data_IF_593811720391
#
_entry.id   IF_593811720391
#
_cell.length_a   1.000
_cell.length_b   1.000
_cell.length_c   1.000
_cell.angle_alpha   90.00
_cell.angle_beta   90.00
_cell.angle_gamma   90.00
#
_symmetry.space_group_name_H-M   'P 1'
#
loop_
_entity.id
_entity.type
_entity.pdbx_description
1 polymer ?
#
# COMPACT_ATOMS: atom_id res chain seq x y z
N UNK A 1 -25.74 -26.76 3.82
CA UNK A 1 -24.80 -26.82 4.71
C UNK A 1 -23.41 -26.49 4.20
N UNK A 2 -23.24 -26.55 3.15
CA UNK A 2 -21.24 -26.21 2.25
C UNK A 2 -20.95 -25.21 3.73
N UNK A 3 -19.91 -25.55 4.64
CA UNK A 3 -19.47 -25.33 5.37
C UNK A 3 -17.96 -25.15 4.57
N UNK A 4 -17.46 -24.08 4.34
CA UNK A 4 -15.95 -24.00 4.23
C UNK A 4 -15.05 -24.48 4.45
N UNK A 5 -14.26 -25.54 3.73
CA UNK A 5 -13.40 -26.31 4.52
C UNK A 5 -12.14 -25.44 4.88
N UNK A 6 -11.43 -25.85 5.77
CA UNK A 6 -10.50 -24.74 6.16
C UNK A 6 -9.28 -24.58 4.86
N UNK A 7 -9.12 -23.59 4.42
CA UNK A 7 -8.41 -23.30 3.51
C UNK A 7 -6.55 -24.07 3.85
N UNK A 8 -6.14 -25.44 2.97
CA UNK A 8 -5.00 -25.88 2.72
C UNK A 8 -4.02 -24.29 2.80
N UNK A 9 -3.73 -23.48 3.47
CA UNK A 9 -2.52 -22.69 3.27
C UNK A 9 -1.44 -23.08 2.90
N UNK A 10 -1.32 -22.30 1.57
CA UNK A 10 0.02 -22.92 0.88
C UNK A 10 1.32 -22.46 1.56
N UNK A 11 1.72 -23.18 2.21
CA UNK A 11 2.99 -23.35 3.17
C UNK A 11 3.96 -21.86 2.63
N UNK A 12 4.00 -21.82 1.25
CA UNK A 12 4.86 -20.74 0.67
C UNK A 12 3.99 -19.15 0.40
N UNK A 13 2.61 -19.42 0.16
CA UNK A 13 1.84 -18.09 0.33
C UNK A 13 1.78 -17.77 1.70
N UNK A 14 1.81 -18.35 2.67
CA UNK A 14 1.77 -17.58 3.95
C UNK A 14 2.54 -17.05 4.41
N UNK A 15 4.19 -17.24 3.92
CA UNK A 15 4.88 -16.76 4.38
C UNK A 15 5.69 -15.20 3.25
N UNK A 16 5.27 -15.79 2.19
CA UNK A 16 5.24 -14.63 1.34
C UNK A 16 4.53 -13.18 1.65
N UNK A 17 2.74 -13.83 2.42
CA UNK A 17 2.07 -12.63 2.96
C UNK A 17 2.55 -12.20 4.35
N UNK A 18 3.32 -12.69 5.22
CA UNK A 18 4.30 -12.15 6.30
C UNK A 18 5.25 -11.34 5.56
N UNK A 19 6.10 -11.68 4.96
CA UNK A 19 7.13 -10.57 4.39
C UNK A 19 6.65 -9.50 3.42
N UNK A 20 5.40 -9.16 3.01
CA UNK A 20 4.98 -8.30 3.15
C UNK A 20 4.91 -7.11 3.98
N UNK A 21 3.97 -7.84 4.80
CA UNK A 21 3.73 -7.00 6.30
C UNK A 21 5.04 -6.59 7.00
N UNK A 22 5.94 -7.31 7.02
CA UNK A 22 7.38 -7.08 7.73
C UNK A 22 8.02 -6.14 7.29
N UNK A 23 7.66 -5.98 5.66
CA UNK A 23 8.83 -5.15 4.64
C UNK A 23 8.05 -3.99 4.97
N UNK A 24 6.96 -4.04 4.95
CA UNK A 24 6.14 -2.47 5.62
C UNK A 24 6.41 -1.95 6.91
N UNK A 25 6.67 -2.82 7.89
CA UNK A 25 7.17 -2.14 9.19
C UNK A 25 9.03 -2.01 9.02
N UNK A 26 9.46 -2.30 7.92
CA UNK A 26 10.89 -2.24 8.34
C UNK A 26 11.24 -1.04 7.73
N UNK A 27 10.42 -0.82 6.60
CA UNK A 27 10.24 0.60 6.02
C UNK A 27 9.98 1.95 6.42
N UNK A 28 9.07 1.90 7.58
CA UNK A 28 8.53 2.89 8.52
C UNK A 28 9.22 3.05 9.73
N UNK A 29 7.85 3.68 11.16
CA UNK A 29 8.73 4.09 12.09
C UNK A 29 8.46 2.58 12.79
N UNK A 30 8.32 1.76 12.45
CA UNK A 30 7.69 0.11 13.09
C UNK A 30 8.95 -0.73 13.28
N UNK A 31 10.05 -0.13 12.84
CA UNK A 31 11.23 -0.97 12.30
C UNK A 31 11.87 -1.61 13.54
N UNK A 32 11.63 -3.30 14.11
CA UNK A 32 11.64 -4.25 15.28
C UNK A 32 10.27 -3.97 16.00
N UNK A 33 9.36 -3.50 16.08
CA UNK A 33 8.32 -3.82 16.20
C UNK A 33 7.86 -5.08 16.09
N UNK A 34 6.74 -5.68 16.61
CA UNK A 34 5.93 -6.84 16.94
C UNK A 34 5.21 -6.93 15.35
N UNK A 35 5.20 -7.32 14.48
CA UNK A 35 3.87 -7.18 13.18
C UNK A 35 2.47 -7.66 13.39
N UNK A 36 1.87 -6.80 13.62
CA UNK A 36 0.51 -6.95 13.67
C UNK A 36 -0.47 -7.17 12.47
N UNK A 37 -0.62 -8.28 11.84
CA UNK A 37 -1.39 -7.67 10.66
C UNK A 37 -2.69 -7.39 10.86
N UNK A 38 -3.73 -7.15 11.89
CA UNK A 38 -4.87 -6.85 12.41
C UNK A 38 -4.76 -5.03 12.51
N UNK A 39 -3.63 -4.50 12.65
CA UNK A 39 -3.24 -3.12 12.48
C UNK A 39 -3.16 -2.59 11.22
N UNK A 40 -4.59 -1.96 10.90
CA UNK A 40 -4.07 -1.35 9.22
C UNK A 40 -4.51 0.23 9.77
N UNK A 41 -4.42 0.89 8.59
CA UNK A 41 -5.05 2.47 8.03
C UNK A 41 -5.88 2.59 7.19
N UNK A 42 -6.89 2.70 7.50
CA UNK A 42 -8.21 2.63 6.18
C UNK A 42 -8.42 4.82 5.77
N UNK A 43 -8.30 5.00 4.55
CA UNK A 43 -8.89 6.23 4.21
C UNK A 43 -9.49 6.01 3.45
N UNK A 44 -10.58 7.17 3.61
CA UNK A 44 -12.10 6.85 2.85
C UNK A 44 -11.98 8.46 1.20
N UNK A 45 -12.36 7.19 0.15
CA UNK A 45 -12.12 8.76 -0.43
C UNK A 45 -13.43 8.48 -1.61
N UNK A 46 -13.54 9.76 -1.86
CA UNK A 46 -14.32 10.05 -2.91
C UNK A 46 -14.06 10.17 -4.35
N UNK A 47 -14.37 9.26 -5.52
CA UNK A 47 -13.97 9.41 -6.75
C UNK A 47 -15.26 9.45 -8.04
N UNK A 48 -14.89 9.71 -9.13
CA UNK A 48 -15.98 9.22 -10.47
C UNK A 48 -15.64 9.10 -11.33
N UNK A 49 -16.15 7.57 -11.86
CA UNK A 49 -15.63 7.14 -13.16
C UNK A 49 -16.73 6.79 -14.00
N UNK A 50 -16.87 7.74 -15.04
CA UNK A 50 -17.64 7.53 -16.14
C UNK A 50 -19.17 8.64 -15.78
N UNK A 51 -19.45 10.01 -14.72
CA UNK A 51 -20.19 10.24 -14.32
C UNK A 51 -20.75 9.58 -12.60
N UNK A 52 -20.68 7.89 -12.36
CA UNK A 52 -20.62 7.18 -11.21
C UNK A 52 -19.90 8.12 -10.17
N UNK A 53 -21.14 8.20 -9.34
CA UNK A 53 -19.89 8.73 -7.92
C UNK A 53 -19.44 7.62 -7.07
N UNK A 54 -18.26 7.08 -6.42
CA UNK A 54 -18.24 6.10 -5.88
C UNK A 54 -17.62 6.95 -4.36
N UNK A 55 -17.85 6.06 -3.48
CA UNK A 55 -17.15 6.27 -2.09
C UNK A 55 -16.28 4.97 -2.29
N UNK A 56 -15.01 5.15 -1.85
CA UNK A 56 -14.00 3.88 -1.88
C UNK A 56 -13.49 3.92 -0.17
N UNK A 57 -13.32 3.07 0.47
CA UNK A 57 -12.21 2.93 1.43
C UNK A 57 -11.19 1.95 1.12
N UNK A 58 -10.18 2.60 1.68
CA UNK A 58 -8.78 1.78 1.39
C UNK A 58 -8.10 2.06 2.20
N UNK A 59 -6.78 0.38 2.54
CA UNK A 59 -5.95 0.30 3.44
C UNK A 59 -4.81 1.31 2.73
N UNK A 60 -4.28 1.76 3.38
CA UNK A 60 -3.06 2.76 3.00
C UNK A 60 -1.29 2.23 3.77
N UNK A 61 -0.65 1.85 3.20
CA UNK A 61 0.79 1.30 3.73
C UNK A 61 0.92 2.60 4.72
N UNK A 62 1.65 3.80 4.47
CA UNK A 62 2.44 4.68 5.24
C UNK A 62 2.55 6.20 4.31
N UNK A 63 2.77 6.76 5.08
CA UNK A 63 2.40 8.57 5.18
C UNK A 63 3.40 9.08 5.22
N UNK A 64 4.29 9.88 4.09
CA UNK A 64 5.51 10.93 4.33
C UNK A 64 5.49 12.25 4.89
N UNK A 65 5.72 11.98 6.34
CA UNK A 65 5.48 13.00 7.27
C UNK A 65 6.47 14.04 7.31
N UNK A 66 7.64 13.50 6.43
CA UNK A 66 9.06 14.47 6.47
C UNK A 66 9.48 15.01 4.76
N UNK A 67 8.76 14.88 3.89
CA UNK A 67 9.11 14.70 2.64
C UNK A 67 10.42 14.91 2.14
N UNK A 68 11.15 15.06 1.84
CA UNK A 68 11.95 15.58 1.17
C UNK A 68 12.16 15.89 -0.17
N UNK A 69 11.39 15.94 -0.38
CA UNK A 69 10.28 16.08 -1.75
C UNK A 69 9.93 17.42 -1.24
N UNK A 70 9.19 17.96 -0.39
CA UNK A 70 8.61 19.16 0.10
C UNK A 70 9.55 19.74 0.34
N UNK A 71 10.56 19.38 1.43
CA UNK A 71 11.61 20.36 1.66
C UNK A 71 12.85 20.54 0.66
N UNK A 72 12.44 19.91 -0.48
CA UNK A 72 12.87 20.46 -2.05
C UNK A 72 12.26 22.01 -2.24
N UNK A 73 11.21 21.80 -2.16
CA UNK A 73 9.87 22.59 -2.42
C UNK A 73 9.94 23.74 -1.43
N UNK A 74 10.39 23.94 -0.40
CA UNK A 74 10.21 24.86 1.01
C UNK A 74 8.94 24.84 1.50
N UNK A 75 8.23 23.29 1.89
CA UNK A 75 7.10 23.11 2.25
C UNK A 75 7.59 22.59 3.78
N UNK A 76 7.49 23.00 4.92
CA UNK A 76 7.26 22.39 6.06
C UNK A 76 6.95 20.73 6.36
N UNK A 77 7.38 20.01 6.64
CA UNK A 77 7.10 18.43 7.11
C UNK A 77 6.44 19.43 7.90
N UNK A 78 4.45 18.18 8.01
CA UNK A 78 3.58 18.63 9.23
C UNK A 78 2.71 17.88 8.86
N UNK A 79 3.16 16.55 9.82
CA UNK A 79 1.86 15.64 10.39
C UNK A 79 0.40 16.71 10.53
N UNK A 80 -0.66 16.48 10.01
CA UNK A 80 -1.78 17.78 10.02
C UNK A 80 -2.23 17.59 11.32
N UNK A 81 -2.61 18.95 11.78
CA UNK A 81 -3.11 18.65 12.43
C UNK A 81 -4.96 17.56 12.97
N UNK A 82 -5.11 17.16 14.26
CA UNK A 82 -6.23 16.54 14.78
C UNK A 82 -7.26 16.73 13.97
N UNK A 83 -8.20 16.03 13.21
CA UNK A 83 -9.32 16.67 12.46
C UNK A 83 -9.20 17.65 11.30
N UNK A 84 -7.95 17.35 10.75
CA UNK A 84 -7.91 17.74 8.95
C UNK A 84 -7.39 16.84 8.23
N UNK A 85 -8.20 17.04 7.27
CA UNK A 85 -7.68 15.53 6.20
C UNK A 85 -5.91 15.33 6.05
N UNK A 86 -5.93 14.45 5.59
CA UNK A 86 -4.73 14.14 5.30
C UNK A 86 -4.32 14.42 3.82
N UNK A 87 -2.72 15.17 3.61
CA UNK A 87 -3.09 15.14 1.85
C UNK A 87 -2.44 13.89 1.00
N UNK A 88 -3.23 13.22 0.13
CA UNK A 88 -3.44 12.30 -0.47
C UNK A 88 -1.97 11.76 -1.25
N UNK A 89 -1.47 12.83 -1.44
CA UNK A 89 0.09 13.23 -2.42
C UNK A 89 1.22 12.24 -1.62
N UNK A 90 1.01 12.40 -0.11
CA UNK A 90 2.17 12.51 0.74
C UNK A 90 1.82 10.59 1.14
N UNK A 91 0.79 10.32 0.69
CA UNK A 91 0.50 8.35 0.71
C UNK A 91 1.81 7.84 0.39
N UNK A 92 2.21 6.38 0.41
CA UNK A 92 3.25 5.76 -0.16
C UNK A 92 2.44 4.25 0.03
N UNK A 93 2.86 3.49 -1.51
CA UNK A 93 2.43 2.24 -1.36
C UNK A 93 3.70 1.13 -1.34
N UNK A 94 3.35 0.25 -0.10
CA UNK A 94 4.47 -0.40 -0.40
C UNK A 94 4.52 -2.07 -0.65
N UNK A 95 5.66 -2.00 -2.16
CA UNK A 95 5.23 -4.01 -1.86
C UNK A 95 6.47 -4.42 -2.66
N UNK A 96 6.20 -5.90 -2.18
CA UNK A 96 7.42 -6.95 -2.18
C UNK A 96 7.23 -7.43 -3.43
N UNK A 97 8.36 -8.06 -4.06
CA UNK A 97 8.08 -8.87 -5.07
C UNK A 97 9.80 -9.72 -5.52
N UNK A 98 9.48 -10.71 -5.89
CA UNK A 98 10.59 -11.91 -5.70
C UNK A 98 12.15 -11.11 -6.43
N UNK A 99 12.56 -10.89 -6.63
CA UNK A 99 14.24 -9.90 -7.34
C UNK A 99 13.92 -9.99 -8.86
N UNK A 100 14.14 -9.58 -9.36
CA UNK A 100 13.95 -9.48 -11.20
C UNK A 100 15.40 -9.72 -11.50
N UNK A 101 15.68 -10.76 -11.96
CA UNK A 101 17.33 -11.60 -12.25
C UNK A 101 17.08 -11.61 -13.87
N UNK A 102 16.10 -11.96 -14.56
CA UNK A 102 16.00 -12.13 -15.80
C UNK A 102 14.75 -11.58 -16.97
N UNK A 103 15.32 -10.80 -18.07
CA UNK A 103 14.28 -10.01 -18.82
C UNK A 103 12.94 -10.62 -18.83
N UNK A 104 12.96 -12.14 -18.82
CA UNK A 104 11.61 -12.88 -18.75
C UNK A 104 11.03 -12.52 -17.64
N UNK A 105 11.66 -11.87 -16.34
CA UNK A 105 11.07 -11.88 -14.50
C UNK A 105 10.38 -10.65 -15.21
N UNK A 106 11.49 -9.79 -16.12
CA UNK A 106 10.88 -8.58 -16.03
C UNK A 106 9.62 -8.04 -16.82
N UNK A 107 9.35 -9.04 -17.58
CA UNK A 107 8.31 -9.13 -18.42
C UNK A 107 6.69 -9.29 -17.70
N UNK A 108 7.41 -10.68 -17.29
CA UNK A 108 6.29 -11.19 -15.94
C UNK A 108 5.65 -9.83 -15.09
N UNK A 109 6.18 -10.02 -14.78
CA UNK A 109 5.74 -8.51 -13.40
C UNK A 109 5.22 -7.30 -13.78
N UNK A 110 5.50 -7.01 -15.41
CA UNK A 110 4.92 -5.97 -16.21
C UNK A 110 3.69 -6.31 -16.19
N UNK A 111 3.55 -7.42 -16.79
CA UNK A 111 2.16 -8.53 -17.25
C UNK A 111 1.11 -8.61 -16.20
N UNK A 112 1.89 -9.06 -14.58
CA UNK A 112 0.58 -10.00 -13.78
C UNK A 112 0.94 -8.88 -12.75
N UNK A 113 1.49 -7.91 -12.07
CA UNK A 113 2.10 -7.26 -11.34
C UNK A 113 1.81 -5.56 -11.07
N UNK A 114 2.70 -5.50 -12.39
CA UNK A 114 2.37 -4.05 -12.16
C UNK A 114 1.10 -3.37 -12.57
N UNK A 115 0.54 -3.94 -13.15
CA UNK A 115 -1.15 -2.98 -13.49
C UNK A 115 -1.74 -3.66 -12.26
N UNK A 116 -1.69 -4.55 -11.09
CA UNK A 116 -2.59 -4.89 -10.41
C UNK A 116 -2.53 -3.26 -9.13
N UNK A 117 -0.64 -3.52 -9.16
CA UNK A 117 -0.45 -1.96 -8.13
C UNK A 117 -0.82 -1.05 -8.88
N UNK A 118 -0.72 -0.61 -9.98
CA UNK A 118 -1.19 0.61 -10.66
C UNK A 118 -2.61 0.83 -10.39
N UNK A 119 -3.43 -0.06 -10.46
CA UNK A 119 -4.84 0.11 -10.12
C UNK A 119 -5.13 0.45 -9.19
N UNK A 120 -4.64 -0.37 -7.74
CA UNK A 120 -4.73 -0.21 -5.95
C UNK A 120 -4.38 1.25 -5.94
N UNK A 121 -3.08 1.73 -6.46
CA UNK A 121 -2.77 2.60 -6.15
C UNK A 121 -3.66 4.29 -7.03
N UNK A 122 -3.98 4.08 -8.14
CA UNK A 122 -4.32 4.86 -9.03
C UNK A 122 -5.97 4.97 -8.32
N UNK A 123 -7.12 3.86 -8.20
CA UNK A 123 -8.13 4.17 -7.72
C UNK A 123 -8.63 5.65 -6.81
N UNK A 124 -7.48 5.49 -5.36
CA UNK A 124 -7.63 6.32 -4.45
C UNK A 124 -6.62 7.11 -4.38
N UNK A 125 -6.08 7.37 -5.77
CA UNK A 125 -5.02 8.84 -5.67
C UNK A 125 -3.42 8.79 -5.13
N UNK A 126 -3.34 7.69 -4.84
CA UNK A 126 -1.62 7.36 -4.16
C UNK A 126 -0.69 7.27 -4.76
N UNK A 127 0.45 8.27 -5.18
CA UNK A 127 1.04 8.19 -6.44
C UNK A 127 2.08 7.82 -6.22
N UNK A 128 2.83 7.48 -5.06
CA UNK A 128 4.30 6.50 -4.92
C UNK A 128 4.16 5.20 -4.58
#
# INVERSE_FOLDING_TARGET
>A
DARPQPDSQDPHGARCSRWGYVFEHLCTEGAGAVVNPNDEFCGVFGLQLNGLKLAVAAELDCYDAHSRLEANRGRPAAVPAPGKALDVDRFVEVKTHKELQTDQDTQSFYRHKALKVFIQSFLVGVPH
#
